data_IF_081813841553
#
_entry.id   IF_081813841553
#
_cell.length_a   1.000
_cell.length_b   1.000
_cell.length_c   1.000
_cell.angle_alpha   90.00
_cell.angle_beta   90.00
_cell.angle_gamma   90.00
#
_symmetry.space_group_name_H-M   'P 1'
#
loop_
_entity.id
_entity.type
_entity.pdbx_description
1 polymer ?
#
# COMPACT_ATOMS: atom_id res chain seq x y z
N UNK A 1 -16.88 -9.03 9.01
CA UNK A 1 -16.63 -7.82 8.28
C UNK A 1 -14.80 -7.95 8.90
N UNK A 2 -14.79 -8.05 10.10
CA UNK A 2 -13.69 -8.36 10.31
C UNK A 2 -12.56 -9.53 9.57
N UNK A 3 -13.28 -10.32 9.12
CA UNK A 3 -12.79 -11.70 8.22
C UNK A 3 -12.44 -11.18 7.04
N UNK A 4 -13.25 -10.33 6.34
CA UNK A 4 -12.69 -9.33 5.30
C UNK A 4 -11.49 -8.86 5.49
N UNK A 5 -11.17 -8.48 5.89
CA UNK A 5 -9.75 -7.22 6.25
C UNK A 5 -8.65 -7.52 6.42
N UNK A 6 -9.13 -8.70 7.55
CA UNK A 6 -7.93 -10.05 7.61
C UNK A 6 -7.44 -10.43 6.47
N UNK A 7 -7.86 -10.88 5.73
CA UNK A 7 -8.15 -11.43 4.48
C UNK A 7 -7.48 -10.62 3.18
N UNK A 8 -7.69 -9.39 3.54
CA UNK A 8 -7.36 -7.73 2.52
C UNK A 8 -5.91 -7.91 2.72
N UNK A 9 -5.47 -8.28 3.96
CA UNK A 9 -4.05 -7.91 4.50
C UNK A 9 -3.22 -9.01 4.15
N UNK A 10 -3.68 -10.02 4.37
CA UNK A 10 -3.05 -11.47 4.37
C UNK A 10 -3.28 -12.12 2.28
N UNK A 11 -4.39 -11.43 1.90
CA UNK A 11 -4.17 -11.55 0.28
C UNK A 11 -2.93 -10.11 -0.14
N UNK A 12 -2.91 -9.55 0.66
CA UNK A 12 -1.80 -8.38 0.44
C UNK A 12 -0.11 -9.11 0.74
N UNK A 13 -0.29 -9.59 1.94
CA UNK A 13 0.89 -10.28 2.04
C UNK A 13 1.54 -11.59 1.32
N UNK A 14 0.41 -11.90 0.82
CA UNK A 14 0.75 -13.44 -0.13
C UNK A 14 1.13 -12.75 -1.38
N UNK A 15 0.45 -11.59 -1.84
CA UNK A 15 0.39 -10.87 -2.80
C UNK A 15 2.17 -10.79 -3.18
N UNK A 16 2.12 -10.07 -2.02
CA UNK A 16 3.55 -9.57 -2.23
C UNK A 16 4.79 -10.55 -1.84
N UNK A 17 4.63 -11.62 -1.23
CA UNK A 17 5.12 -13.23 -0.60
C UNK A 17 5.47 -13.59 -2.17
N UNK A 18 4.68 -14.43 -2.70
CA UNK A 18 4.37 -14.99 -3.81
C UNK A 18 5.67 -14.60 -4.68
N UNK A 19 5.72 -13.13 -5.27
CA UNK A 19 6.18 -12.28 -5.65
C UNK A 19 7.62 -12.99 -5.78
N UNK A 20 8.20 -12.93 -4.58
CA UNK A 20 9.38 -13.34 -4.12
C UNK A 20 9.98 -14.72 -4.17
N UNK A 21 9.20 -15.24 -4.96
CA UNK A 21 10.06 -17.04 -4.99
C UNK A 21 10.39 -17.02 -6.51
N UNK A 22 11.05 -16.12 -6.89
CA UNK A 22 11.97 -16.08 -8.50
C UNK A 22 13.49 -15.22 -8.00
N UNK A 23 13.88 -16.35 -7.42
CA UNK A 23 15.47 -15.82 -7.32
C UNK A 23 16.35 -14.96 -6.90
N UNK A 24 15.72 -13.91 -6.28
CA UNK A 24 16.02 -12.47 -5.79
C UNK A 24 15.89 -12.08 -4.26
N UNK A 25 17.11 -11.71 -4.01
CA UNK A 25 17.07 -11.58 -2.30
C UNK A 25 15.72 -11.32 -1.31
N UNK A 26 16.13 -11.69 -0.33
CA UNK A 26 15.02 -11.48 0.67
C UNK A 26 14.52 -10.00 0.70
N UNK A 27 13.49 -9.35 -0.09
CA UNK A 27 13.28 -7.89 0.27
C UNK A 27 12.16 -7.88 1.40
N UNK A 28 12.97 -7.46 2.32
CA UNK A 28 11.93 -7.29 3.51
C UNK A 28 11.21 -6.05 3.44
N UNK A 29 9.38 -5.46 3.79
CA UNK A 29 8.71 -5.00 3.38
C UNK A 29 8.12 -4.64 4.74
N UNK A 30 8.15 -3.09 5.02
CA UNK A 30 7.71 -2.69 6.30
C UNK A 30 6.63 -2.57 6.28
N UNK A 31 5.10 -2.76 6.16
CA UNK A 31 4.05 -2.56 6.24
C UNK A 31 3.64 -2.60 7.53
N UNK A 32 2.53 -1.28 7.39
CA UNK A 32 1.91 -0.32 8.55
C UNK A 32 0.37 -0.08 7.99
N UNK A 33 -0.61 0.06 9.35
CA UNK A 33 -2.15 0.95 8.62
C UNK A 33 -1.89 2.01 8.79
N UNK A 34 -2.05 2.98 8.52
CA UNK A 34 -2.01 4.84 8.79
C UNK A 34 -3.36 5.12 8.39
N UNK A 35 -3.73 5.86 9.65
CA UNK A 35 -5.02 6.72 9.09
C UNK A 35 -4.63 8.38 9.15
N UNK A 36 -4.96 9.14 8.37
CA UNK A 36 -5.01 10.71 8.18
C UNK A 36 -6.15 11.37 8.21
N UNK A 37 -6.27 12.57 8.61
CA UNK A 37 -7.49 13.54 8.56
C UNK A 37 -7.01 14.15 7.49
N UNK A 38 -7.72 14.11 6.35
CA UNK A 38 -7.75 14.73 5.40
C UNK A 38 -8.60 16.62 5.66
N UNK A 39 -7.82 17.78 4.64
CA UNK A 39 -8.64 18.89 5.04
C UNK A 39 -9.54 18.85 5.42
N UNK A 40 -10.59 18.70 4.52
CA UNK A 40 -11.97 18.10 4.40
C UNK A 40 -12.54 17.30 5.89
N UNK A 41 -12.05 16.91 6.86
CA UNK A 41 -12.21 16.52 7.90
C UNK A 41 -12.37 15.08 7.62
N UNK A 42 -12.40 14.47 6.66
CA UNK A 42 -12.43 13.10 6.36
C UNK A 42 -11.35 11.94 6.73
N UNK A 43 -12.09 11.23 7.64
CA UNK A 43 -10.58 9.97 7.92
C UNK A 43 -10.25 9.21 6.83
N UNK A 44 -9.02 8.72 6.57
CA UNK A 44 -8.42 7.66 5.39
C UNK A 44 -8.06 6.49 5.89
N UNK A 45 -7.93 5.48 5.29
CA UNK A 45 -7.02 5.09 5.58
C UNK A 45 -6.46 3.95 4.75
N UNK A 46 -4.83 3.86 5.01
CA UNK A 46 -4.05 3.17 4.03
C UNK A 46 -3.08 2.39 4.72
N UNK A 47 -2.75 1.23 3.57
CA UNK A 47 -1.49 0.44 3.95
C UNK A 47 -0.31 0.77 3.46
N UNK A 48 0.14 1.30 4.46
CA UNK A 48 1.83 2.39 3.90
C UNK A 48 2.47 1.41 4.05
N UNK A 49 3.78 1.47 2.93
CA UNK A 49 4.33 0.17 2.82
C UNK A 49 5.87 1.88 2.83
N UNK A 50 7.35 1.14 3.30
CA UNK A 50 8.28 2.05 3.83
C UNK A 50 9.36 1.63 2.65
N UNK A 51 9.62 0.63 3.07
CA UNK A 51 10.96 -0.49 2.55
C UNK A 51 10.48 -0.81 1.18
N UNK A 52 11.22 -0.61 0.26
CA UNK A 52 11.42 -1.20 -1.46
C UNK A 52 9.68 -1.18 -2.10
N UNK A 53 9.49 0.24 -1.98
CA UNK A 53 8.14 1.23 -2.28
C UNK A 53 8.38 0.68 -3.89
N UNK A 54 9.22 0.83 -4.44
CA UNK A 54 9.26 1.19 -6.14
C UNK A 54 8.96 -0.16 -6.60
N UNK A 55 9.91 -1.68 -5.83
CA UNK A 55 9.72 -2.69 -6.16
C UNK A 55 8.03 -3.43 -6.04
N UNK A 56 7.81 -2.67 -4.86
CA UNK A 56 5.92 -2.87 -4.64
C UNK A 56 5.51 -2.51 -5.99
N UNK A 57 5.62 -1.26 -6.06
CA UNK A 57 4.94 -0.66 -7.13
C UNK A 57 4.92 -1.79 -8.66
N UNK A 58 6.15 -1.94 -8.72
CA UNK A 58 6.34 -2.80 -10.20
C UNK A 58 5.42 -4.42 -10.51
N UNK A 59 5.22 -4.82 -8.65
CA UNK A 59 4.31 -6.01 -8.72
C UNK A 59 2.79 -5.66 -8.93
N UNK A 60 2.64 -4.48 -7.97
CA UNK A 60 1.02 -4.09 -8.40
C UNK A 60 0.74 -3.83 -10.17
N UNK A 61 1.66 -3.46 -10.94
CA UNK A 61 1.91 -3.18 -12.62
C UNK A 61 1.98 -4.33 -13.02
N UNK A 62 2.38 -5.21 -12.55
CA UNK A 62 2.20 -6.63 -13.23
C UNK A 62 1.27 -7.25 -12.81
N UNK A 63 0.57 -7.35 -11.66
CA UNK A 63 -0.87 -7.68 -11.31
C UNK A 63 -2.30 -7.22 -11.90
N UNK A 64 -2.16 -5.99 -12.03
CA UNK A 64 -3.40 -5.14 -12.60
C UNK A 64 -3.01 -4.46 -13.68
N UNK A 65 -2.06 -4.20 -14.06
CA UNK A 65 -1.79 -3.46 -15.40
C UNK A 65 -1.17 -2.23 -15.24
N UNK A 66 -0.53 -1.38 -15.91
CA UNK A 66 -0.04 -0.26 -15.81
C UNK A 66 -1.41 1.10 -16.38
N UNK A 67 -0.92 1.91 -14.96
CA UNK A 67 -2.34 2.77 -15.44
C UNK A 67 -1.62 3.88 -15.12
N UNK A 68 -1.86 5.34 -15.33
CA UNK A 68 -1.10 6.33 -15.54
C UNK A 68 -1.04 7.25 -14.28
N UNK A 69 0.23 7.41 -14.20
CA UNK A 69 0.72 8.25 -12.90
C UNK A 69 0.84 9.95 -13.09
N UNK A 70 0.00 10.66 -12.11
CA UNK A 70 -0.21 11.90 -11.74
C UNK A 70 0.06 12.29 -10.83
N UNK A 71 1.26 12.79 -10.66
CA UNK A 71 2.22 13.14 -9.23
C UNK A 71 2.09 12.52 -8.56
N UNK A 72 2.39 11.39 -8.40
CA UNK A 72 2.43 10.03 -7.27
C UNK A 72 1.49 9.49 -7.13
N UNK A 73 -0.36 9.83 -7.97
CA UNK A 73 -1.27 8.84 -7.73
C UNK A 73 -1.36 8.07 -8.88
N UNK A 74 -1.95 7.21 -8.70
CA UNK A 74 -2.29 6.09 -10.13
C UNK A 74 -3.42 5.10 -9.00
N UNK A 75 -4.42 4.78 -10.07
CA UNK A 75 -5.34 4.48 -9.95
C UNK A 75 -6.00 3.32 -10.61
N UNK A 76 -6.45 2.06 -9.99
CA UNK A 76 -7.15 0.90 -10.73
C UNK A 76 -8.63 0.59 -10.41
N UNK A 77 -9.50 1.08 -11.34
CA UNK A 77 -10.56 0.86 -10.91
C UNK A 77 -11.27 -0.38 -10.47
N UNK A 78 -10.92 -1.08 -11.43
CA UNK A 78 -11.37 -2.57 -11.43
C UNK A 78 -9.94 -3.77 -10.62
N UNK A 79 -9.70 -3.57 -9.73
CA UNK A 79 -8.51 -4.53 -9.48
C UNK A 79 -9.52 -5.54 -8.53
N UNK A 80 -9.03 -6.75 -8.98
CA UNK A 80 -9.23 -8.25 -8.51
C UNK A 80 -8.38 -8.63 -7.11
N UNK A 81 -9.20 -8.61 -6.21
CA UNK A 81 -8.34 -9.32 -4.57
C UNK A 81 -9.01 -10.68 -4.00
N UNK A 82 -8.30 -11.80 -4.35
CA UNK A 82 -8.66 -13.26 -4.40
C UNK A 82 -9.83 -13.09 -3.23
N UNK A 83 -9.68 -12.14 -2.32
CA UNK A 83 -10.39 -12.79 -0.90
C UNK A 83 -12.04 -12.02 -0.89
N UNK A 84 -11.82 -10.81 -2.06
CA UNK A 84 -12.82 -10.12 -2.68
C UNK A 84 -13.85 -10.53 -3.40
N UNK A 85 -14.79 -10.85 -3.49
CA UNK A 85 -15.64 -11.51 -4.59
C UNK A 85 -16.48 -10.14 -5.38
N UNK A 86 -16.05 -8.90 -5.10
CA UNK A 86 -16.36 -7.68 -5.85
C UNK A 86 -14.87 -7.11 -6.47
N UNK A 87 -15.83 -5.87 -7.32
CA UNK A 87 -14.22 -4.99 -8.14
C UNK A 87 -14.13 -4.13 -6.50
N UNK A 88 -12.51 -3.92 -6.83
CA UNK A 88 -12.33 -2.94 -5.74
C UNK A 88 -11.28 -2.06 -6.37
N UNK A 89 -11.80 -0.77 -6.22
CA UNK A 89 -11.27 0.55 -6.65
C UNK A 89 -9.42 0.66 -5.48
N UNK A 90 -8.63 0.29 -6.35
CA UNK A 90 -7.37 0.84 -5.29
C UNK A 90 -6.96 1.86 -6.07
N UNK A 91 -6.22 2.80 -4.80
CA UNK A 91 -5.24 4.28 -5.32
C UNK A 91 -4.66 4.62 -4.58
N UNK A 92 -3.41 4.07 -5.00
CA UNK A 92 -1.78 4.36 -4.70
C UNK A 92 -1.57 5.80 -4.92
N UNK A 93 -0.99 5.99 -3.76
CA UNK A 93 0.01 7.39 -3.35
C UNK A 93 0.99 7.17 -3.27
N UNK A 94 2.03 7.64 -4.08
CA UNK A 94 3.56 7.32 -3.95
C UNK A 94 4.23 8.85 -3.13
N UNK A 95 5.08 8.94 -2.49
CA UNK A 95 5.66 9.64 -1.64
C UNK A 95 6.77 9.80 -0.84
N UNK A 96 6.97 11.13 -0.28
CA UNK A 96 8.16 10.63 0.87
C UNK A 96 7.86 11.32 2.21
N UNK A 97 8.58 11.05 3.09
CA UNK A 97 8.41 11.41 4.93
C UNK A 97 9.42 11.11 5.21
N UNK A 98 10.30 12.99 5.60
CA UNK A 98 11.26 12.48 6.55
C UNK A 98 11.33 12.33 7.56
N UNK A 99 12.77 11.53 7.44
CA UNK A 99 12.85 10.74 8.75
C UNK A 99 12.45 11.00 10.03
N UNK A 100 12.61 12.23 10.73
CA UNK A 100 11.54 12.70 11.79
C UNK A 100 10.38 13.27 11.70
N UNK A 101 9.39 13.45 10.51
CA UNK A 101 8.47 14.11 10.09
C UNK A 101 7.23 13.13 10.17
N UNK A 102 6.28 13.79 10.59
CA UNK A 102 4.98 13.32 10.58
C UNK A 102 4.17 13.31 9.33
N UNK A 103 4.83 14.35 8.81
CA UNK A 103 3.68 14.52 7.13
C UNK A 103 4.25 13.79 5.93
N UNK A 104 3.22 12.94 5.59
CA UNK A 104 3.79 12.70 3.72
C UNK A 104 3.07 13.44 3.21
N UNK A 105 4.25 13.38 2.11
CA UNK A 105 4.06 13.71 0.59
C UNK A 105 4.04 13.75 -0.54
N UNK A 106 3.13 13.82 -1.38
CA UNK A 106 3.19 13.04 -2.68
C UNK A 106 3.90 13.65 -3.55
N UNK A 107 4.61 12.34 -4.36
CA UNK A 107 5.63 13.12 -5.70
C UNK A 107 5.40 11.97 -6.95
N UNK A 108 5.60 12.34 -7.75
CA UNK A 108 6.12 11.29 -9.01
C UNK A 108 7.08 10.29 -8.52
N UNK A 109 7.01 9.02 -9.03
CA UNK A 109 7.76 7.81 -8.62
C UNK A 109 9.05 8.08 -9.10
N UNK A 110 9.19 8.81 -10.18
CA UNK A 110 10.44 9.29 -10.81
C UNK A 110 11.46 9.92 -10.10
N UNK A 111 10.54 10.95 -9.00
CA UNK A 111 11.62 11.45 -7.71
C UNK A 111 12.73 11.18 -7.49
N UNK A 112 14.05 11.60 -7.46
CA UNK A 112 15.09 10.75 -6.63
C UNK A 112 14.66 10.82 -5.45
N UNK A 113 15.52 10.10 -4.43
CA UNK A 113 15.55 10.04 -2.69
C UNK A 113 16.55 10.91 -1.98
N UNK A 114 16.43 11.76 -0.96
CA UNK A 114 17.37 12.40 -0.21
C UNK A 114 17.03 11.99 1.00
N UNK A 115 18.60 11.83 1.37
CA UNK A 115 19.33 11.21 2.61
C UNK A 115 18.58 11.24 4.24
N UNK A 116 17.58 12.46 3.77
CA UNK A 116 16.62 12.36 5.47
C UNK A 116 15.25 11.75 4.83
N UNK A 117 15.06 11.44 3.65
CA UNK A 117 13.49 11.07 3.44
C UNK A 117 13.49 9.58 3.53
N UNK A 118 12.70 8.88 3.87
CA UNK A 118 11.77 7.47 3.05
C UNK A 118 11.05 7.61 2.39
N UNK A 119 11.41 6.94 1.18
CA UNK A 119 10.14 6.95 0.19
C UNK A 119 9.09 5.71 0.65
N UNK A 120 7.86 6.10 0.47
CA UNK A 120 6.52 5.79 0.97
C UNK A 120 5.62 5.18 -0.19
N UNK A 121 4.42 4.48 -0.34
CA UNK A 121 3.74 3.76 -0.70
C UNK A 121 2.74 4.04 0.09
N UNK A 122 1.61 4.17 -0.35
CA UNK A 122 0.24 4.19 0.19
C UNK A 122 -1.05 3.48 -0.68
N UNK A 123 -1.35 2.77 -0.09
CA UNK A 123 -2.72 1.94 -1.13
C UNK A 123 -4.00 2.14 -0.32
N UNK A 124 -4.97 2.83 -0.93
CA UNK A 124 -6.24 2.72 -0.29
C UNK A 124 -7.07 1.83 -1.16
N UNK A 125 -7.92 1.02 -0.62
CA UNK A 125 -8.97 0.22 -0.98
C UNK A 125 -10.28 0.72 -0.61
N UNK A 126 -11.11 0.49 -2.02
CA UNK A 126 -12.46 1.38 -1.65
C UNK A 126 -13.49 0.63 -2.55
N UNK A 127 -14.43 -0.31 -1.82
CA UNK A 127 -15.80 -0.67 -2.72
C UNK A 127 -17.03 0.16 -2.67
N UNK A 128 -17.05 0.74 -3.78
CA UNK A 128 -17.69 1.61 -3.82
C UNK A 128 -17.19 3.21 -3.35
N UNK A 129 -17.97 3.28 -2.12
CA UNK A 129 -17.80 4.58 -1.24
C UNK A 129 -17.21 3.89 0.06
N UNK A 130 -17.04 3.11 0.12
CA UNK A 130 -16.66 2.47 1.45
C UNK A 130 -14.84 2.12 1.69
N UNK A 131 -14.64 2.62 2.95
CA UNK A 131 -12.72 2.28 2.77
C UNK A 131 -13.30 1.07 3.50
N UNK A 132 -12.32 0.02 2.98
CA UNK A 132 -12.09 -1.17 3.05
C UNK A 132 -11.06 -1.00 4.54
N UNK A 133 -10.13 -0.40 4.66
CA UNK A 133 -9.15 0.08 6.46
C UNK A 133 -9.78 0.28 6.95
N UNK A 134 -10.77 1.03 7.05
CA UNK A 134 -11.25 1.86 8.24
C UNK A 134 -11.83 1.76 9.26
N UNK A 135 -12.15 0.31 8.95
CA UNK A 135 -12.84 -0.49 10.39
C UNK A 135 -11.76 -0.94 11.43
N UNK A 136 -10.46 -0.98 11.43
CA UNK A 136 -9.78 -2.08 12.14
C UNK A 136 -8.44 -0.96 13.14
N UNK A 137 -8.31 -1.32 14.26
CA UNK A 137 -7.49 -1.29 15.38
C UNK A 137 -6.75 -2.43 15.76
N UNK A 138 -5.83 -2.91 14.69
CA UNK A 138 -4.87 -3.55 14.65
C UNK A 138 -3.39 -3.21 14.38
N UNK A 139 -2.47 -3.03 15.19
CA UNK A 139 -0.73 -3.04 14.94
C UNK A 139 -0.52 -4.13 15.29
N UNK A 140 -0.14 -4.59 13.83
CA UNK A 140 0.18 -6.20 13.95
C UNK A 140 1.45 -6.19 13.71
N UNK A 141 2.89 -6.05 14.24
CA UNK A 141 3.95 -6.11 14.45
C UNK A 141 4.12 -7.95 13.61
N UNK A 142 4.48 -7.74 12.22
CA UNK A 142 4.92 -8.57 11.61
C UNK A 142 6.49 -9.15 11.97
N UNK A 143 7.01 -9.80 12.91
CA UNK A 143 7.91 -10.78 12.93
C UNK A 143 8.44 -11.92 11.99
N UNK A 144 9.27 -11.77 11.15
CA UNK A 144 9.24 -12.73 9.65
C UNK A 144 8.46 -14.02 10.55
N UNK A 145 7.79 -14.40 9.41
CA UNK A 145 7.85 -16.07 9.49
C UNK A 145 8.69 -16.54 8.84
N UNK A 146 10.04 -16.68 9.16
CA UNK A 146 10.66 -17.55 8.76
C UNK A 146 11.14 -18.75 10.06
N UNK A 147 10.62 -19.78 9.69
CA UNK A 147 11.07 -21.03 10.59
C UNK A 147 11.82 -21.97 9.33
#
# INVERSE_FOLDING_TARGET
MEKLIFNLHVSFFILLSVSSLFGQEEVKYEVSMVRDITPDNKVESYLEIRDSALAVLDILKEKWGDEPEVNGKMEWSNASIDSIDAKVRVVLYHGFKKNNGASFKLYPTSRKDKPDEVRIIRLRFLQKDKDLLSSVQTTLILKNFLN
#
